data_IF_058225120917
#
_entry.id   IF_058225120917
#
_cell.length_a   1.000
_cell.length_b   1.000
_cell.length_c   1.000
_cell.angle_alpha   90.00
_cell.angle_beta   90.00
_cell.angle_gamma   90.00
#
_symmetry.space_group_name_H-M   'P 1'
#
loop_
_entity.id
_entity.type
_entity.pdbx_description
1 polymer ?
#
# COMPACT_ATOMS: atom_id res chain seq x y z
N UNK A 1 -3.76 13.84 -15.67
CA UNK A 1 -4.33 12.40 -15.20
C UNK A 1 -4.02 11.11 -15.76
N UNK A 2 -3.48 10.33 -15.37
CA UNK A 2 -3.10 9.14 -15.80
C UNK A 2 -4.18 8.93 -16.97
N UNK A 3 -4.05 8.34 -18.59
CA UNK A 3 -5.13 7.67 -19.54
C UNK A 3 -4.39 6.21 -19.45
N UNK A 4 -5.10 5.21 -19.13
CA UNK A 4 -4.96 4.05 -19.46
C UNK A 4 -5.67 3.09 -21.02
N UNK A 5 -4.78 2.67 -22.02
CA UNK A 5 -5.32 2.64 -22.88
C UNK A 5 -6.05 1.22 -23.34
N UNK A 6 -5.49 0.18 -21.88
CA UNK A 6 -6.21 -1.06 -22.19
C UNK A 6 -6.91 -1.05 -20.14
N UNK A 7 -7.05 -1.85 -20.11
CA UNK A 7 -7.86 -2.58 -18.61
C UNK A 7 -6.66 -3.04 -17.95
N UNK A 8 -6.16 -3.99 -18.91
CA UNK A 8 -4.89 -4.11 -18.26
C UNK A 8 -3.83 -3.29 -17.73
N UNK A 9 -3.28 -2.21 -18.71
CA UNK A 9 -2.66 -1.24 -18.51
C UNK A 9 -3.32 -0.42 -16.76
N UNK A 10 -4.46 -0.61 -16.69
CA UNK A 10 -4.88 -0.12 -15.23
C UNK A 10 -5.00 -0.94 -14.03
N UNK A 11 -4.78 -2.32 -14.55
CA UNK A 11 -5.14 -3.03 -13.24
C UNK A 11 -3.81 -2.99 -13.37
N UNK A 12 -2.87 -3.40 -13.85
CA UNK A 12 -0.88 -3.03 -13.62
C UNK A 12 -0.97 -1.97 -12.24
N UNK A 13 -1.29 -0.71 -13.11
CA UNK A 13 -1.08 0.54 -12.72
C UNK A 13 -1.81 0.69 -10.74
N UNK A 14 -2.42 0.12 -10.69
CA UNK A 14 -3.21 -0.26 -9.27
C UNK A 14 -2.46 -1.08 -8.33
N UNK A 15 -2.16 -2.52 -9.12
CA UNK A 15 -1.09 -3.38 -8.41
C UNK A 15 -0.10 -2.61 -7.86
N UNK A 16 0.61 -1.76 -8.75
CA UNK A 16 1.94 -1.51 -8.19
C UNK A 16 1.82 -0.21 -7.59
N UNK A 17 0.60 0.70 -7.58
CA UNK A 17 0.02 1.01 -6.37
C UNK A 17 -0.10 1.05 -4.98
N UNK A 18 -1.04 -0.21 -5.25
CA UNK A 18 -1.45 -0.95 -3.80
C UNK A 18 -0.37 -1.34 -3.28
N UNK A 19 0.50 -2.19 -4.03
CA UNK A 19 1.93 -2.88 -3.18
C UNK A 19 2.84 -1.70 -2.79
N UNK A 20 2.87 -0.42 -3.52
CA UNK A 20 3.47 1.01 -2.75
C UNK A 20 3.15 1.30 -1.59
N UNK A 21 1.77 1.27 -1.57
CA UNK A 21 0.84 1.87 -0.40
C UNK A 21 1.43 0.97 0.61
N UNK A 22 1.26 -0.51 0.62
CA UNK A 22 1.27 -1.20 1.66
C UNK A 22 2.62 -1.49 2.17
N UNK A 23 3.74 -1.53 1.83
CA UNK A 23 4.93 -1.89 1.91
C UNK A 23 5.94 -0.88 2.21
N UNK A 24 5.93 0.51 1.35
CA UNK A 24 6.59 1.82 1.46
C UNK A 24 5.93 2.58 1.55
N UNK A 25 4.84 3.12 1.49
CA UNK A 25 4.22 4.49 1.59
C UNK A 25 4.60 4.93 3.59
N UNK A 26 5.07 5.79 3.59
CA UNK A 26 4.92 6.49 5.31
C UNK A 26 3.57 6.91 5.84
N UNK A 27 2.86 6.50 6.69
CA UNK A 27 1.94 7.34 6.94
C UNK A 27 2.27 7.78 8.59
N UNK A 28 1.93 9.28 8.54
CA UNK A 28 1.97 9.92 9.84
C UNK A 28 0.93 9.34 10.74
N UNK A 29 -0.02 8.88 10.73
CA UNK A 29 -1.31 8.19 11.24
C UNK A 29 -0.16 6.80 12.10
N UNK A 30 0.43 6.65 11.26
CA UNK A 30 0.93 5.12 11.86
C UNK A 30 2.51 5.25 12.59
N UNK A 31 3.16 6.98 12.41
CA UNK A 31 4.37 7.14 13.11
C UNK A 31 5.13 6.76 12.06
N UNK A 32 4.91 7.44 11.09
CA UNK A 32 5.80 7.38 9.61
C UNK A 32 5.86 5.84 9.51
N UNK A 33 5.30 4.95 9.39
CA UNK A 33 5.66 3.42 9.25
C UNK A 33 4.43 3.07 7.89
N UNK A 34 4.59 2.38 7.01
CA UNK A 34 4.04 1.64 6.02
C UNK A 34 2.90 1.16 6.99
N UNK A 35 2.00 -0.01 6.01
CA UNK A 35 0.60 -0.33 6.74
C UNK A 35 1.29 -1.86 7.33
N UNK A 36 2.26 -2.46 6.19
CA UNK A 36 2.80 -3.67 6.66
C UNK A 36 3.73 -3.66 7.40
N UNK A 37 4.04 -2.64 7.61
CA UNK A 37 5.52 -2.40 9.35
C UNK A 37 4.79 -2.04 10.63
N UNK A 38 3.63 -1.33 10.63
CA UNK A 38 2.75 -1.46 11.15
C UNK A 38 1.92 -2.49 11.88
N UNK A 39 1.65 -3.31 10.92
CA UNK A 39 0.73 -4.58 11.11
C UNK A 39 1.74 -5.59 11.62
N UNK A 40 3.61 -5.72 11.26
CA UNK A 40 4.68 -6.30 11.67
C UNK A 40 4.45 -6.10 13.18
N UNK A 41 4.42 -4.85 13.37
CA UNK A 41 4.89 -4.63 14.96
C UNK A 41 3.31 -4.99 16.07
N UNK A 42 2.35 -4.33 15.46
CA UNK A 42 0.91 -5.02 16.39
C UNK A 42 -0.02 -5.96 16.13
N UNK A 43 0.23 -6.73 14.84
CA UNK A 43 -0.81 -7.68 14.58
C UNK A 43 -0.83 -9.06 15.30
N UNK A 44 -0.09 -8.78 15.88
CA UNK A 44 0.04 -9.86 17.08
C UNK A 44 -0.76 -9.82 18.29
N UNK A 45 -1.32 -8.11 18.62
CA UNK A 45 -1.99 -8.07 19.55
C UNK A 45 -3.30 -8.16 19.87
N UNK A 46 -4.04 -8.92 18.59
CA UNK A 46 -5.38 -9.03 18.77
C UNK A 46 -6.12 -10.43 18.63
N UNK A 47 -5.68 -10.63 19.16
CA UNK A 47 -5.87 -12.31 19.79
C UNK A 47 -7.49 -12.07 20.61
#
# INVERSE_FOLDING_TARGET
>A
MTNFKTFAQAREAIETWVEFYNTERPHQALGYKSPAEYGAQFGDLVV
#
